data_IF_090293005594
#
_entry.id   IF_090293005594
#
_cell.length_a   1.000
_cell.length_b   1.000
_cell.length_c   1.000
_cell.angle_alpha   90.00
_cell.angle_beta   90.00
_cell.angle_gamma   90.00
#
_symmetry.space_group_name_H-M   'P 1'
#
loop_
_entity.id
_entity.type
_entity.pdbx_description
1 polymer ?
#
# COMPACT_ATOMS: atom_id res chain seq x y z
N UNK A 1 -22.03 29.92 -16.99
CA UNK A 1 -20.71 28.95 -16.64
C UNK A 1 -21.00 27.79 -15.50
N UNK A 2 -21.52 26.90 -16.10
CA UNK A 2 -21.38 25.67 -14.62
C UNK A 2 -21.95 24.17 -15.91
N UNK A 3 -20.72 24.22 -16.60
CA UNK A 3 -20.91 22.62 -16.97
C UNK A 3 -19.74 22.06 -16.39
N UNK A 4 -18.69 20.72 -15.96
CA UNK A 4 -17.80 20.26 -15.87
C UNK A 4 -17.07 20.13 -14.18
N UNK A 5 -18.23 19.79 -13.34
CA UNK A 5 -17.95 19.61 -11.83
C UNK A 5 -18.46 18.39 -11.52
N UNK A 6 -19.40 18.02 -12.03
CA UNK A 6 -19.92 16.57 -12.16
C UNK A 6 -19.39 15.36 -12.46
N UNK A 7 -18.20 15.81 -13.28
CA UNK A 7 -17.33 14.04 -13.75
C UNK A 7 -15.73 14.11 -13.50
N UNK A 8 -15.69 14.86 -12.41
CA UNK A 8 -14.08 14.95 -11.88
C UNK A 8 -15.04 14.18 -10.18
N UNK A 9 -14.33 12.88 -9.85
CA UNK A 9 -14.43 13.03 -8.05
C UNK A 9 -13.57 14.60 -7.68
N UNK A 10 -14.01 14.71 -7.02
CA UNK A 10 -13.93 16.65 -6.26
C UNK A 10 -11.86 15.89 -6.16
N UNK A 11 -11.68 16.96 -5.53
CA UNK A 11 -10.21 17.16 -5.00
C UNK A 11 -9.81 16.11 -4.23
N UNK A 12 -8.84 15.38 -4.55
CA UNK A 12 -8.24 13.47 -3.83
C UNK A 12 -7.52 14.15 -3.01
N UNK A 13 -7.74 13.53 -1.42
CA UNK A 13 -6.75 13.28 -0.52
C UNK A 13 -5.85 12.22 -0.30
N UNK A 14 -4.86 12.40 -0.36
CA UNK A 14 -4.10 11.03 -0.52
C UNK A 14 -3.55 10.54 1.13
N UNK A 15 -3.77 9.14 1.41
CA UNK A 15 -3.47 8.48 2.30
C UNK A 15 -2.81 7.08 1.86
N UNK A 16 -1.98 6.85 2.98
CA UNK A 16 -0.61 5.84 2.14
C UNK A 16 -0.96 5.06 3.56
N UNK A 17 -0.67 3.52 3.79
CA UNK A 17 -0.18 2.58 4.30
C UNK A 17 1.39 2.39 4.22
N UNK A 18 2.11 2.10 5.26
CA UNK A 18 3.24 1.86 5.37
C UNK A 18 3.80 0.81 5.94
N UNK A 19 4.26 -0.08 5.11
CA UNK A 19 4.73 -1.41 5.41
C UNK A 19 6.33 -1.56 5.51
N UNK A 20 6.56 -2.24 6.35
CA UNK A 20 8.39 -2.07 6.72
C UNK A 20 8.14 -3.52 7.63
N UNK A 21 9.73 -3.95 7.27
CA UNK A 21 10.41 -4.71 8.26
C UNK A 21 10.57 -4.60 9.34
N UNK A 22 10.22 -5.18 10.30
CA UNK A 22 10.67 -4.96 11.87
C UNK A 22 10.81 -6.39 12.52
N UNK A 23 11.83 -7.21 11.98
CA UNK A 23 12.04 -8.16 12.84
C UNK A 23 12.39 -8.30 14.02
N UNK A 24 12.33 -8.96 15.44
CA UNK A 24 12.65 -8.86 16.36
C UNK A 24 14.02 -9.54 16.62
N UNK A 25 14.02 -10.71 16.77
CA UNK A 25 15.44 -11.28 16.42
C UNK A 25 16.36 -11.36 15.50
N UNK A 26 17.38 -11.93 15.83
CA UNK A 26 18.03 -11.82 14.98
C UNK A 26 18.38 -12.68 14.12
N UNK A 27 18.59 -14.07 15.28
CA UNK A 27 18.07 -15.27 14.42
C UNK A 27 17.30 -16.16 14.10
N UNK A 28 15.90 -15.72 13.70
CA UNK A 28 14.33 -15.79 13.93
C UNK A 28 14.55 -16.09 12.15
N UNK A 29 13.30 -16.51 11.67
CA UNK A 29 12.93 -16.51 10.55
C UNK A 29 12.11 -15.75 9.79
N UNK A 30 12.13 -14.46 10.99
CA UNK A 30 10.91 -13.14 10.41
C UNK A 30 11.30 -12.89 9.14
N UNK A 31 10.20 -12.10 8.45
CA UNK A 31 10.52 -10.88 6.94
C UNK A 31 11.57 -10.55 7.10
N UNK A 32 12.01 -10.34 6.04
CA UNK A 32 13.18 -8.59 6.15
C UNK A 32 13.47 -8.86 4.71
N UNK A 33 12.84 -9.06 3.77
CA UNK A 33 12.70 -8.32 2.65
C UNK A 33 11.27 -8.70 2.13
N UNK A 34 10.75 -7.49 1.82
CA UNK A 34 9.47 -6.87 1.78
C UNK A 34 8.58 -7.60 0.22
N UNK A 35 9.57 -8.00 -0.52
CA UNK A 35 8.98 -8.59 -1.79
C UNK A 35 8.95 -9.98 -1.63
N UNK A 36 9.57 -10.72 -0.01
CA UNK A 36 8.73 -11.84 0.67
C UNK A 36 7.41 -12.33 -0.25
N UNK A 37 6.89 -13.13 -1.18
CA UNK A 37 5.45 -13.82 -1.58
C UNK A 37 4.38 -13.44 -0.46
N UNK A 38 4.56 -13.57 1.03
CA UNK A 38 3.50 -13.83 1.89
C UNK A 38 3.39 -11.92 2.44
N UNK A 39 4.25 -11.32 1.95
CA UNK A 39 3.80 -9.91 2.17
C UNK A 39 3.34 -9.29 1.30
N UNK A 40 3.76 -9.58 -0.12
CA UNK A 40 3.15 -8.98 -1.38
C UNK A 40 1.45 -9.46 -1.46
N UNK A 41 1.18 -10.93 -0.82
CA UNK A 41 -0.07 -11.13 -0.58
C UNK A 41 -0.88 -10.25 0.78
N UNK A 42 -0.15 -9.95 1.32
CA UNK A 42 -0.90 -9.29 2.15
C UNK A 42 -1.09 -7.86 2.05
N UNK A 43 -0.19 -6.88 0.95
CA UNK A 43 -0.25 -6.28 0.19
C UNK A 43 -1.90 -5.91 0.05
N UNK A 44 -1.41 -7.25 -0.98
CA UNK A 44 -3.11 -7.38 -2.00
C UNK A 44 -4.11 -7.17 -1.25
N UNK A 45 -4.55 -8.12 -0.03
CA UNK A 45 -5.17 -7.98 1.02
C UNK A 45 -5.88 -6.92 1.63
N UNK A 46 -4.60 -5.82 1.64
CA UNK A 46 -4.76 -4.48 2.61
C UNK A 46 -5.17 -3.70 1.11
N UNK A 47 -5.21 -3.83 0.02
CA UNK A 47 -5.53 -3.38 -1.22
C UNK A 47 -7.27 -3.24 -1.16
N UNK A 48 -7.69 -4.72 -1.42
CA UNK A 48 -9.31 -5.24 -1.67
C UNK A 48 -9.89 -4.62 -0.20
N UNK A 49 -9.27 -4.96 1.12
CA UNK A 49 -9.73 -4.49 1.95
C UNK A 49 -9.97 -2.66 2.19
N UNK A 50 -9.35 -2.08 1.42
CA UNK A 50 -9.27 -0.19 1.72
C UNK A 50 -10.32 0.15 0.79
N UNK A 51 -10.03 -0.78 -0.57
CA UNK A 51 -11.31 -0.51 -1.48
C UNK A 51 -12.92 -0.91 -0.90
N UNK A 52 -12.97 -1.70 -0.08
CA UNK A 52 -14.54 -1.33 0.86
C UNK A 52 -14.75 -0.63 1.49
N UNK A 53 -14.02 0.51 1.77
CA UNK A 53 -13.91 1.50 2.95
C UNK A 53 -14.98 2.75 1.85
N UNK A 54 -15.60 3.30 2.84
CA UNK A 54 -16.60 4.53 2.39
C UNK A 54 -15.32 5.50 2.27
N UNK A 55 -15.38 6.16 0.96
CA UNK A 55 -15.03 7.33 0.45
C UNK A 55 -13.52 7.34 -0.09
N UNK A 56 -13.07 5.88 -0.13
CA UNK A 56 -11.98 5.53 -0.96
C UNK A 56 -12.21 5.36 -2.16
N UNK A 57 -11.51 5.79 -3.03
CA UNK A 57 -11.57 6.12 -4.51
C UNK A 57 -10.89 5.14 -5.44
N UNK A 58 -9.93 5.10 -5.09
CA UNK A 58 -8.31 4.00 -5.39
C UNK A 58 -7.66 3.29 -4.27
N UNK A 59 -7.09 1.90 -4.40
CA UNK A 59 -5.80 1.92 -3.59
C UNK A 59 -4.87 0.88 -4.42
N UNK A 60 -3.89 0.84 -4.38
CA UNK A 60 -2.85 0.63 -4.98
C UNK A 60 -1.36 -0.08 -4.44
N UNK A 61 -0.88 -0.63 -5.08
CA UNK A 61 0.50 -1.75 -3.92
C UNK A 61 1.22 -2.06 -5.62
N UNK A 62 2.58 -2.57 -4.88
CA UNK A 62 3.90 -2.82 -5.85
C UNK A 62 2.76 -4.59 -5.79
N UNK A 63 1.83 -5.06 -4.84
CA UNK A 63 1.38 -6.57 -5.39
C UNK A 63 0.30 -6.19 -6.64
N UNK A 64 -0.12 -4.85 -7.21
CA UNK A 64 -0.79 -5.09 -8.02
C UNK A 64 -0.45 -4.49 -9.48
N UNK A 65 1.23 -4.07 -9.54
CA UNK A 65 2.42 -4.20 -10.44
C UNK A 65 2.52 -5.63 -10.96
N UNK A 66 2.80 -6.43 -9.56
CA UNK A 66 3.63 -7.91 -9.95
C UNK A 66 2.62 -8.34 -10.27
N UNK A 67 1.13 -8.59 -10.28
CA UNK A 67 0.08 -9.31 -10.49
C UNK A 67 0.08 -8.92 -11.78
N UNK A 68 0.06 -7.38 -12.47
CA UNK A 68 -0.19 -7.26 -13.90
C UNK A 68 0.75 -8.03 -14.72
N UNK A 69 1.80 -7.49 -14.29
CA UNK A 69 3.48 -8.52 -15.12
C UNK A 69 3.28 -9.81 -15.07
N UNK A 70 2.26 -10.71 -13.73
CA UNK A 70 2.61 -12.19 -14.18
C UNK A 70 0.96 -12.91 -14.75
N UNK A 71 0.34 -12.85 -15.21
CA UNK A 71 -0.84 -12.90 -15.25
C UNK A 71 -2.34 -12.92 -14.14
N UNK A 72 -1.64 -12.28 -13.57
CA UNK A 72 -2.59 -12.09 -12.24
C UNK A 72 -2.31 -12.53 -11.05
N UNK A 73 -1.16 -13.31 -11.23
CA UNK A 73 -0.84 -13.42 -9.96
C UNK A 73 0.61 -13.26 -9.47
N UNK A 74 0.85 -13.45 -7.94
CA UNK A 74 1.90 -13.20 -7.17
C UNK A 74 2.79 -14.71 -7.48
N UNK A 75 3.73 -14.29 -8.03
CA UNK A 75 4.92 -16.36 -7.75
C UNK A 75 5.26 -16.45 -6.25
N UNK A 76 4.63 -17.30 -6.09
CA UNK A 76 4.89 -18.48 -4.70
C UNK A 76 5.98 -18.16 -4.04
N UNK A 77 7.40 -18.02 -4.39
CA UNK A 77 8.66 -17.63 -3.29
C UNK A 77 9.29 -16.30 -4.15
N UNK A 78 9.92 -15.80 -2.75
CA UNK A 78 11.14 -15.17 -3.14
C UNK A 78 11.82 -14.88 -4.48
N UNK A 79 12.07 -15.93 -4.74
CA UNK A 79 13.26 -16.73 -6.13
C UNK A 79 12.70 -16.28 -7.11
N UNK A 80 11.05 -16.71 -7.37
CA UNK A 80 10.36 -16.03 -8.50
C UNK A 80 10.22 -14.60 -8.54
N UNK A 81 9.85 -13.75 -7.50
CA UNK A 81 9.85 -12.61 -7.37
C UNK A 81 10.71 -12.38 -7.87
N UNK A 82 12.21 -12.21 -7.39
CA UNK A 82 13.35 -11.82 -8.06
C UNK A 82 13.62 -11.39 -9.27
N UNK A 83 13.36 -13.12 -9.94
CA UNK A 83 13.16 -13.24 -11.88
C UNK A 83 12.92 -12.36 -11.66
N UNK A 84 11.67 -12.32 -11.60
CA UNK A 84 10.06 -11.25 -12.51
C UNK A 84 11.02 -9.72 -12.53
N UNK A 85 11.32 -9.04 -11.41
CA UNK A 85 11.53 -8.17 -11.22
C UNK A 85 12.71 -7.88 -11.86
N UNK A 86 13.36 -8.74 -12.02
CA UNK A 86 14.76 -8.35 -12.93
C UNK A 86 14.42 -8.40 -14.26
N UNK A 87 13.47 -9.01 -14.86
CA UNK A 87 13.02 -8.96 -16.23
C UNK A 87 12.24 -7.50 -16.65
N UNK A 88 11.58 -7.12 -15.36
CA UNK A 88 10.87 -5.68 -15.52
C UNK A 88 11.94 -4.82 -15.22
N UNK A 89 13.18 -4.92 -15.04
CA UNK A 89 13.91 -3.69 -14.87
C UNK A 89 14.28 -3.71 -16.13
N UNK A 90 14.63 -4.74 -17.25
CA UNK A 90 14.61 -4.33 -18.62
C UNK A 90 13.60 -3.62 -19.54
N UNK A 91 12.41 -3.27 -18.52
CA UNK A 91 11.69 -2.29 -19.06
C UNK A 91 11.56 -0.77 -18.28
N UNK A 92 12.01 0.26 -18.40
CA UNK A 92 11.96 1.54 -18.02
C UNK A 92 11.15 1.92 -17.16
N UNK A 93 10.10 1.83 -17.72
CA UNK A 93 8.86 2.23 -17.44
C UNK A 93 7.74 1.60 -16.34
N UNK A 94 8.14 -0.20 -16.59
CA UNK A 94 7.70 -0.91 -15.35
C UNK A 94 8.28 -0.90 -14.01
N UNK A 95 9.68 -0.60 -14.18
CA UNK A 95 10.71 -1.02 -13.27
C UNK A 95 10.48 0.55 -12.93
N UNK A 96 10.29 1.28 -13.19
CA UNK A 96 10.03 2.64 -12.50
C UNK A 96 8.42 2.62 -11.21
N UNK A 97 7.59 1.97 -12.07
CA UNK A 97 6.20 1.55 -11.51
C UNK A 97 6.65 0.58 -10.24
N UNK A 98 7.22 -0.21 -10.40
CA UNK A 98 7.82 -1.33 -9.00
C UNK A 98 8.25 -0.14 -7.88
N UNK A 99 9.28 0.50 -8.27
CA UNK A 99 10.42 1.37 -7.61
C UNK A 99 9.79 2.36 -6.71
N UNK A 100 8.20 3.03 -7.08
CA UNK A 100 7.78 3.62 -6.57
C UNK A 100 6.70 3.21 -4.85
N UNK A 101 6.61 1.83 -5.59
CA UNK A 101 6.27 1.36 -4.30
C UNK A 101 7.00 0.27 -3.08
N UNK A 102 8.20 0.37 -3.72
CA UNK A 102 9.22 -0.44 -2.86
C UNK A 102 10.67 0.11 -2.62
N UNK A 103 11.13 0.64 -1.04
CA UNK A 103 12.08 1.06 -1.13
C UNK A 103 13.55 0.24 -1.82
N UNK A 104 14.56 0.99 -2.12
CA UNK A 104 15.38 0.56 -3.03
C UNK A 104 16.38 -0.79 -2.03
N UNK A 105 16.04 -0.64 -0.22
CA UNK A 105 16.85 -1.65 0.04
C UNK A 105 15.92 -2.74 0.44
N UNK A 106 14.55 -2.81 0.10
CA UNK A 106 13.79 -3.44 0.50
C UNK A 106 13.22 -3.76 1.66
N UNK A 107 13.25 -2.86 2.41
CA UNK A 107 12.57 -2.75 3.97
C UNK A 107 11.52 -2.28 4.09
N UNK A 108 10.89 -1.45 3.27
CA UNK A 108 9.79 -0.94 3.16
C UNK A 108 8.81 -0.95 1.54
N UNK A 109 6.97 -0.81 1.99
CA UNK A 109 6.74 -0.66 0.93
C UNK A 109 5.34 -0.05 1.50
N UNK A 110 4.51 0.50 0.24
CA UNK A 110 3.62 1.64 0.21
C UNK A 110 2.35 1.05 -0.67
N UNK A 111 1.20 1.18 0.04
CA UNK A 111 -0.11 0.67 -0.34
C UNK A 111 -0.30 2.15 -0.24
N UNK A 112 -1.12 2.84 -1.55
CA UNK A 112 -1.19 4.40 -1.86
C UNK A 112 -2.88 4.60 -2.33
N UNK A 113 -3.37 5.11 -1.37
CA UNK A 113 -4.83 5.52 -1.34
C UNK A 113 -5.57 6.87 -1.57
N UNK A 114 -6.09 7.25 -2.33
CA UNK A 114 -7.05 8.07 -2.84
C UNK A 114 -8.39 8.10 -2.34
N UNK A 115 -8.48 9.41 -1.52
CA UNK A 115 -10.16 9.60 -1.04
C UNK A 115 -10.73 10.90 -1.28
N UNK A 116 -11.81 10.68 -1.59
CA UNK A 116 -12.69 11.72 -1.63
C UNK A 116 -12.48 12.91 -0.74
N UNK A 117 -12.40 14.05 -1.03
CA UNK A 117 -11.74 15.47 -0.21
C UNK A 117 -13.23 15.85 1.03
N UNK A 118 -13.98 15.38 0.29
CA UNK A 118 -15.53 15.71 1.56
C UNK A 118 -15.90 15.03 2.69
N UNK A 119 -15.34 13.75 2.70
CA UNK A 119 -15.32 12.66 3.56
C UNK A 119 -14.86 12.99 5.04
N UNK A 120 -16.01 12.37 5.98
CA UNK A 120 -15.35 12.67 7.36
C UNK A 120 -13.46 12.14 7.92
N UNK A 121 -13.04 12.77 8.06
CA UNK A 121 -11.15 12.88 8.38
C UNK A 121 -11.36 11.73 9.67
N UNK A 122 -12.01 11.33 10.61
CA UNK A 122 -12.26 10.68 11.91
C UNK A 122 -12.23 9.13 11.53
N UNK A 123 -13.56 9.26 10.84
CA UNK A 123 -14.45 8.21 10.47
C UNK A 123 -13.71 7.02 9.45
N UNK A 124 -13.06 7.88 8.31
CA UNK A 124 -12.27 7.06 7.39
C UNK A 124 -11.07 6.93 8.09
N UNK A 125 -10.41 7.61 8.26
CA UNK A 125 -8.69 7.04 9.40
C UNK A 125 -9.29 5.90 10.10
N UNK A 126 -10.51 6.24 11.14
CA UNK A 126 -10.84 5.01 11.86
C UNK A 126 -10.83 3.88 10.60
N UNK A 127 -12.04 3.48 9.75
CA UNK A 127 -12.28 2.35 9.05
C UNK A 127 -11.04 2.32 8.65
N UNK A 128 -10.23 2.77 8.20
CA UNK A 128 -8.83 1.94 7.78
C UNK A 128 -7.89 1.90 8.80
N UNK A 129 -7.91 2.47 9.75
CA UNK A 129 -7.37 1.46 11.47
C UNK A 129 -7.52 -0.50 11.15
N UNK A 130 -8.85 -0.65 11.43
CA UNK A 130 -9.62 -1.59 11.00
C UNK A 130 -9.18 -2.25 9.59
N UNK A 131 -8.91 -1.52 8.47
CA UNK A 131 -8.69 -1.98 7.25
C UNK A 131 -7.03 -3.34 7.97
N UNK A 132 -5.93 -2.29 8.72
CA UNK A 132 -4.69 -2.91 8.84
C UNK A 132 -4.65 -3.66 10.06
N UNK A 133 -5.81 -3.71 10.69
CA UNK A 133 -6.20 -4.79 11.94
C UNK A 133 -6.61 -6.33 11.60
N UNK A 134 -5.49 -6.37 10.92
CA UNK A 134 -5.46 -8.28 10.58
C UNK A 134 -4.00 -8.66 10.36
N UNK A 135 -3.91 -10.26 11.17
CA UNK A 135 -2.84 -10.78 11.11
C UNK A 135 -1.88 -10.49 10.09
N UNK A 136 -0.78 -10.13 10.46
CA UNK A 136 0.44 -9.26 9.18
C UNK A 136 1.17 -10.41 9.47
N UNK A 137 2.23 -10.36 8.65
CA UNK A 137 3.33 -11.49 8.65
C UNK A 137 4.28 -11.24 9.28
N UNK A 138 4.92 -12.20 9.98
CA UNK A 138 5.99 -12.04 11.43
C UNK A 138 6.79 -10.95 10.67
N UNK A 139 7.74 -10.66 11.34
CA UNK A 139 8.91 -9.53 11.11
C UNK A 139 8.22 -8.33 10.28
N UNK A 140 7.00 -7.96 10.27
CA UNK A 140 6.28 -6.68 9.45
C UNK A 140 5.71 -6.00 10.21
N UNK A 141 5.80 -4.25 10.21
CA UNK A 141 4.82 -3.58 11.11
C UNK A 141 4.07 -2.67 9.71
N UNK A 142 2.99 -2.36 10.19
CA UNK A 142 2.11 -2.01 9.57
C UNK A 142 1.42 -0.54 9.83
N UNK A 143 1.82 0.86 9.42
CA UNK A 143 1.26 2.22 9.80
C UNK A 143 0.41 2.78 9.25
N UNK A 144 -0.26 3.71 9.28
CA UNK A 144 -1.06 4.45 7.82
C UNK A 144 -0.42 6.19 8.50
N UNK A 145 -0.04 6.70 7.08
CA UNK A 145 0.12 8.30 7.34
C UNK A 145 -0.70 9.13 5.82
N UNK A 146 -0.36 10.42 6.15
CA UNK A 146 -0.62 10.96 5.20
C UNK A 146 -1.64 12.02 5.78
N UNK A 147 -2.29 13.17 4.47
CA UNK A 147 -2.91 14.45 5.09
C UNK A 147 -3.84 14.16 6.19
N UNK A 148 -4.96 12.91 6.12
CA UNK A 148 -5.75 12.94 7.21
C UNK A 148 -5.22 12.48 8.62
N UNK A 149 -4.49 11.38 8.33
CA UNK A 149 -3.75 10.88 9.44
C UNK A 149 -2.84 12.35 10.22
N UNK A 150 -2.40 13.19 9.40
CA UNK A 150 -1.94 14.71 10.14
C UNK A 150 -2.76 15.71 10.62
N UNK A 151 -3.79 15.55 10.08
CA UNK A 151 -4.69 16.48 10.45
C UNK A 151 -5.61 15.99 11.98
N UNK A 152 -5.78 14.84 12.00
CA UNK A 152 -6.42 14.16 12.98
C UNK A 152 -5.58 14.47 14.35
N UNK A 153 -3.95 13.79 14.20
CA UNK A 153 -3.08 14.29 15.14
C UNK A 153 -2.79 15.74 15.61
N UNK A 154 -2.81 16.71 14.40
CA UNK A 154 -3.01 18.17 15.55
C UNK A 154 -3.64 18.61 16.14
N UNK A 155 -5.08 18.06 15.66
CA UNK A 155 -6.53 18.42 16.43
C UNK A 155 -6.21 17.74 17.78
N UNK A 156 -5.18 16.52 17.94
CA UNK A 156 -5.58 15.75 19.90
C UNK A 156 -4.49 16.81 20.21
N UNK A 157 -3.40 17.45 19.59
CA UNK A 157 -2.52 18.10 20.00
C UNK A 157 -2.90 19.96 20.75
N UNK A 158 -4.23 20.16 20.08
CA UNK A 158 -4.77 21.68 20.16
C UNK A 158 -5.74 21.77 21.47
#
# INVERSE_FOLDING_TARGET
>A
YEILKDQFPGSLRRVTIVVETKPRYASSEEIRDIRDPEVLRYLDLLVERAKLVHGVVNAESAADVIKEENDGQIPNSLRGIKSLLKELEKEKITAQRVSDYISEDYSMTLVRLNILDDVDTEKIVGELKEVIDIASPPGISVNITGGPVIEMTMKEFA
#
